data_IF_413017093613
#
_entry.id   IF_413017093613
#
_cell.length_a   1.000
_cell.length_b   1.000
_cell.length_c   1.000
_cell.angle_alpha   90.00
_cell.angle_beta   90.00
_cell.angle_gamma   90.00
#
_symmetry.space_group_name_H-M   'P 1'
#
loop_
_entity.id
_entity.type
_entity.pdbx_description
1 polymer ?
#
# COMPACT_ATOMS: atom_id res chain seq x y z
N UNK A 1 18.90 6.93 33.63
CA UNK A 1 19.48 7.16 35.40
C UNK A 1 18.04 6.69 35.51
N UNK A 2 17.97 6.30 36.74
CA UNK A 2 16.92 5.98 38.28
C UNK A 2 15.97 7.61 38.19
N UNK A 3 14.70 7.96 38.30
CA UNK A 3 14.18 8.70 38.99
C UNK A 3 14.47 9.19 39.96
N UNK A 4 14.74 8.36 41.23
CA UNK A 4 15.06 8.91 42.36
C UNK A 4 16.17 9.35 42.48
N UNK A 5 17.37 8.74 41.69
CA UNK A 5 19.25 9.49 41.45
C UNK A 5 18.92 10.74 40.87
N UNK A 6 18.14 10.89 40.05
CA UNK A 6 17.64 12.28 39.41
C UNK A 6 17.08 13.03 40.44
N UNK A 7 15.56 12.48 41.24
CA UNK A 7 15.87 13.52 41.83
C UNK A 7 16.31 14.56 43.31
N UNK A 8 17.27 13.53 43.48
CA UNK A 8 18.25 13.49 44.89
C UNK A 8 19.76 14.31 44.16
N UNK A 9 19.76 14.35 43.21
CA UNK A 9 20.86 14.82 42.72
C UNK A 9 20.32 16.13 42.32
N UNK A 10 19.33 16.42 41.95
CA UNK A 10 18.31 17.56 41.49
C UNK A 10 18.12 18.72 42.74
N UNK A 11 17.88 17.92 43.93
CA UNK A 11 17.13 18.22 45.21
C UNK A 11 15.18 18.64 44.82
N UNK A 12 15.23 17.85 43.83
CA UNK A 12 13.86 17.67 43.52
C UNK A 12 13.03 16.25 43.49
N UNK A 13 13.78 15.43 44.80
CA UNK A 13 13.26 14.54 45.66
C UNK A 13 11.07 14.65 45.51
N UNK A 14 10.88 13.93 45.04
CA UNK A 14 9.09 13.38 45.32
C UNK A 14 8.92 14.43 43.82
N UNK A 15 9.47 15.39 43.10
CA UNK A 15 9.05 16.36 41.55
C UNK A 15 8.58 15.48 40.20
N UNK A 16 7.89 15.50 39.00
CA UNK A 16 7.14 14.80 38.19
C UNK A 16 7.39 15.93 37.12
N UNK A 17 7.74 15.67 36.37
CA UNK A 17 7.59 16.48 34.71
C UNK A 17 5.68 15.62 34.24
N UNK A 18 5.52 14.94 34.23
CA UNK A 18 4.34 14.57 33.68
C UNK A 18 3.54 13.20 34.64
N UNK A 19 2.46 13.40 34.35
CA UNK A 19 1.46 12.60 35.28
C UNK A 19 0.20 12.05 34.50
N UNK A 20 -0.16 10.29 34.21
CA UNK A 20 -0.68 10.03 33.43
C UNK A 20 -1.70 9.01 34.44
N UNK A 21 -3.03 9.48 34.15
CA UNK A 21 -4.20 9.12 34.62
C UNK A 21 -5.15 8.19 33.99
N UNK A 22 -5.15 7.13 34.37
CA UNK A 22 -6.54 6.22 33.47
C UNK A 22 -7.29 6.53 34.40
N UNK A 23 -8.58 7.00 33.20
CA UNK A 23 -10.41 7.34 34.07
C UNK A 23 -10.96 5.31 33.98
N UNK A 24 -11.39 5.45 34.90
CA UNK A 24 -12.83 4.50 35.10
C UNK A 24 -13.52 4.53 33.73
N UNK A 25 -14.43 3.43 33.58
CA UNK A 25 -15.19 3.75 31.89
C UNK A 25 -16.24 4.57 32.32
N UNK A 26 -17.28 4.80 32.82
CA UNK A 26 -18.01 5.74 32.96
C UNK A 26 -17.82 7.17 33.76
N UNK A 27 -16.58 7.23 34.15
CA UNK A 27 -16.20 9.02 34.20
C UNK A 27 -16.24 9.84 32.92
N UNK A 28 -16.93 10.76 33.73
CA UNK A 28 -16.84 11.74 32.91
C UNK A 28 -15.41 12.80 32.45
N UNK A 29 -14.31 12.46 31.56
CA UNK A 29 -13.30 12.93 31.20
C UNK A 29 -13.33 15.02 31.09
N UNK A 30 -14.32 15.53 30.92
CA UNK A 30 -13.86 16.72 30.98
C UNK A 30 -14.03 17.81 32.39
N UNK A 31 -14.98 16.78 33.34
CA UNK A 31 -15.27 17.40 34.27
C UNK A 31 -13.88 16.51 35.60
N UNK A 32 -13.33 15.72 34.86
CA UNK A 32 -12.28 15.19 35.88
C UNK A 32 -10.46 15.79 35.26
N UNK A 33 -10.77 16.12 34.29
CA UNK A 33 -9.99 17.41 33.29
C UNK A 33 -9.65 19.11 34.44
N UNK A 34 -11.08 19.21 34.46
CA UNK A 34 -11.28 20.45 35.14
C UNK A 34 -10.96 20.64 36.51
N UNK A 35 -11.07 19.51 37.12
CA UNK A 35 -11.11 19.09 38.62
C UNK A 35 -9.63 19.14 38.81
N UNK A 36 -8.89 18.22 37.84
CA UNK A 36 -7.33 18.36 38.26
C UNK A 36 -6.63 19.43 37.62
N UNK A 37 -6.95 19.76 36.93
CA UNK A 37 -6.05 21.05 36.38
C UNK A 37 -6.00 22.74 37.24
N UNK A 38 -7.88 22.41 38.04
CA UNK A 38 -7.75 23.61 39.15
C UNK A 38 -7.05 23.15 40.49
N UNK A 39 -6.53 21.52 40.84
CA UNK A 39 -5.75 21.63 41.57
C UNK A 39 -4.14 21.63 41.60
N UNK A 40 -3.54 21.99 40.28
CA UNK A 40 -2.88 21.94 39.41
C UNK A 40 -2.29 23.46 39.36
N UNK A 41 -3.53 23.92 39.08
CA UNK A 41 -3.27 25.45 38.64
C UNK A 41 -1.72 25.91 39.55
N UNK A 42 -2.14 25.49 41.07
CA UNK A 42 -1.37 26.57 41.56
C UNK A 42 0.08 26.15 41.96
N UNK A 43 0.49 25.17 40.78
CA UNK A 43 2.07 24.71 40.86
C UNK A 43 2.42 24.46 39.13
N UNK A 44 1.51 25.24 38.50
CA UNK A 44 2.26 25.49 37.09
C UNK A 44 1.93 24.60 36.10
N UNK A 45 0.71 23.68 36.28
CA UNK A 45 0.10 22.67 35.36
C UNK A 45 -0.11 23.18 33.89
N UNK A 46 0.48 22.39 32.71
CA UNK A 46 0.28 22.91 31.38
C UNK A 46 -0.94 22.19 30.77
N UNK A 47 -2.09 21.77 32.09
CA UNK A 47 -3.31 21.41 31.11
C UNK A 47 -3.37 20.35 31.12
N UNK A 48 -4.13 19.38 31.39
CA UNK A 48 -4.54 18.12 30.99
C UNK A 48 -5.27 17.81 29.65
N UNK A 49 -4.43 16.95 28.54
CA UNK A 49 -5.63 16.44 28.17
C UNK A 49 -5.59 15.25 27.36
N UNK A 50 -6.38 14.65 26.49
CA UNK A 50 -6.82 13.46 26.35
C UNK A 50 -5.99 12.71 25.91
N UNK A 51 -5.80 11.34 25.60
CA UNK A 51 -4.93 10.04 25.06
C UNK A 51 -4.81 10.76 23.11
N UNK A 52 -6.36 11.58 23.06
CA UNK A 52 -6.21 11.78 21.59
C UNK A 52 -5.32 12.65 21.07
N UNK A 53 -4.84 13.62 22.24
CA UNK A 53 -3.45 14.39 22.17
C UNK A 53 -2.17 14.58 22.03
N UNK A 54 -2.45 13.00 22.68
CA UNK A 54 -1.14 12.11 23.32
C UNK A 54 -0.44 12.20 22.18
N UNK A 55 1.19 12.76 21.79
CA UNK A 55 1.94 12.39 20.59
C UNK A 55 2.45 10.81 21.09
N UNK A 56 2.37 9.58 21.58
CA UNK A 56 2.94 8.40 21.56
C UNK A 56 1.63 7.56 20.90
N UNK A 57 0.16 7.90 21.26
CA UNK A 57 -1.17 7.71 21.21
C UNK A 57 -1.37 7.67 19.76
N UNK A 58 -1.26 9.26 19.65
CA UNK A 58 -1.57 9.74 18.65
C UNK A 58 -0.76 9.27 16.96
N UNK A 59 0.76 9.06 17.13
CA UNK A 59 0.75 8.57 16.24
C UNK A 59 1.09 7.09 15.74
N UNK A 60 0.79 6.71 16.95
CA UNK A 60 0.31 4.59 16.74
C UNK A 60 -1.16 4.63 16.49
N UNK A 61 -2.03 5.65 16.61
CA UNK A 61 -3.39 5.62 15.71
C UNK A 61 -3.43 6.16 14.63
N UNK A 62 -2.27 7.08 14.01
CA UNK A 62 -2.43 7.41 12.35
C UNK A 62 -1.72 6.15 11.47
N UNK A 63 -0.85 5.88 12.58
CA UNK A 63 -0.04 4.38 11.28
C UNK A 63 -1.25 3.16 11.71
N UNK A 64 -1.85 2.92 12.81
CA UNK A 64 -2.67 2.02 12.62
C UNK A 64 -4.14 2.55 11.68
N UNK A 65 -4.21 3.40 11.27
CA UNK A 65 -4.92 4.07 10.69
C UNK A 65 -4.50 4.14 9.14
N UNK A 66 -3.55 4.17 8.80
CA UNK A 66 -2.60 4.19 7.31
C UNK A 66 -2.51 2.54 7.40
N UNK A 67 -2.19 1.92 7.92
CA UNK A 67 -2.13 0.63 7.69
C UNK A 67 -3.24 -0.07 7.19
N UNK A 68 -4.27 0.08 7.87
CA UNK A 68 -5.76 -0.19 7.55
C UNK A 68 -6.41 0.00 6.32
N UNK A 69 -5.79 1.42 5.76
CA UNK A 69 -6.07 2.03 4.50
C UNK A 69 -5.55 1.39 3.90
N UNK A 70 -4.04 1.32 3.22
CA UNK A 70 -3.60 0.12 2.87
C UNK A 70 -3.68 -1.27 2.56
N UNK A 71 -4.41 -1.77 3.42
CA UNK A 71 -4.77 -2.97 3.64
C UNK A 71 -6.27 -3.45 2.95
N UNK A 72 -6.80 -2.20 3.09
CA UNK A 72 -8.33 -2.32 2.38
C UNK A 72 -8.12 -1.60 0.42
N UNK A 73 -6.87 -1.00 0.10
CA UNK A 73 -7.09 -0.73 -1.19
C UNK A 73 -5.88 -1.55 -1.96
N UNK A 74 -4.77 -1.85 -1.09
CA UNK A 74 -4.13 -2.69 -1.81
C UNK A 74 -4.28 -4.11 -2.06
N UNK A 75 -5.13 -5.41 -1.45
CA UNK A 75 -5.48 -6.38 -1.93
C UNK A 75 -6.17 -6.63 -2.91
N UNK A 76 -7.63 -5.63 -3.29
CA UNK A 76 -8.08 -5.41 -4.89
C UNK A 76 -7.57 -4.83 -6.10
N UNK A 77 -6.49 -4.50 -5.55
CA UNK A 77 -5.88 -3.41 -7.12
C UNK A 77 -4.90 -4.95 -7.29
N UNK A 78 -4.31 -6.16 -6.56
CA UNK A 78 -3.55 -7.34 -6.83
C UNK A 78 -4.45 -8.41 -7.22
N UNK A 79 -5.78 -8.08 -6.73
CA UNK A 79 -6.87 -9.07 -6.76
C UNK A 79 -6.99 -8.93 -8.74
N UNK A 80 -7.51 -7.88 -8.79
CA UNK A 80 -7.69 -6.75 -10.32
C UNK A 80 -6.37 -7.68 -11.34
N UNK A 81 -5.57 -7.32 -10.91
CA UNK A 81 -4.00 -7.76 -11.77
C UNK A 81 -4.58 -9.42 -11.49
N UNK A 82 -4.48 -10.40 -10.83
CA UNK A 82 -4.53 -11.64 -10.62
C UNK A 82 -5.27 -11.46 -11.77
N UNK A 83 -6.44 -11.38 -11.59
CA UNK A 83 -7.74 -11.68 -12.63
C UNK A 83 -7.45 -11.40 -14.12
N UNK A 84 -6.88 -10.69 -14.09
CA UNK A 84 -6.39 -10.12 -15.99
C UNK A 84 -5.67 -10.95 -16.07
N UNK A 85 -4.48 -11.34 -15.37
CA UNK A 85 -3.13 -12.12 -15.73
C UNK A 85 -4.10 -13.71 -15.93
N UNK A 86 -4.75 -14.37 -15.54
CA UNK A 86 -5.49 -15.54 -15.55
C UNK A 86 -5.95 -15.20 -16.34
N UNK A 87 -6.72 -14.27 -17.07
CA UNK A 87 -7.89 -14.26 -18.43
C UNK A 87 -6.85 -14.19 -19.48
N UNK A 88 -5.99 -13.27 -19.77
CA UNK A 88 -5.10 -13.44 -20.58
C UNK A 88 -4.38 -14.68 -20.76
N UNK A 89 -3.87 -15.19 -19.89
CA UNK A 89 -2.81 -16.27 -19.67
C UNK A 89 -3.81 -17.74 -20.61
N UNK A 90 -5.00 -17.72 -19.65
CA UNK A 90 -6.25 -19.03 -20.27
C UNK A 90 -6.49 -18.80 -21.61
N UNK A 91 -6.69 -17.23 -22.18
CA UNK A 91 -7.38 -16.88 -23.24
C UNK A 91 -6.33 -17.46 -24.57
N UNK A 92 -4.93 -16.95 -24.13
CA UNK A 92 -3.56 -17.51 -24.70
C UNK A 92 -3.77 -18.78 -25.00
N UNK A 93 -3.86 -19.45 -23.71
CA UNK A 93 -4.07 -21.23 -23.93
C UNK A 93 -5.03 -21.82 -24.91
N UNK A 94 -6.19 -21.27 -24.70
CA UNK A 94 -7.44 -21.64 -25.24
C UNK A 94 -7.59 -21.88 -26.97
N UNK A 95 -6.77 -20.28 -26.89
CA UNK A 95 -6.58 -20.05 -28.76
C UNK A 95 -5.65 -20.56 -29.25
N UNK A 96 -3.83 -21.24 -28.78
CA UNK A 96 -3.37 -22.39 -28.95
C UNK A 96 -3.86 -23.70 -28.92
N UNK A 97 -4.67 -23.94 -28.07
CA UNK A 97 -5.50 -25.49 -28.26
C UNK A 97 -7.23 -25.32 -28.82
N UNK A 98 -7.16 -24.07 -30.02
CA UNK A 98 -8.54 -23.87 -30.54
C UNK A 98 -8.68 -25.16 -31.72
N UNK A 99 -7.93 -25.99 -32.15
CA UNK A 99 -8.03 -26.95 -32.86
C UNK A 99 -8.77 -27.99 -31.83
N UNK A 100 -7.68 -28.90 -30.71
CA UNK A 100 -7.94 -29.76 -29.79
C UNK A 100 -9.91 -29.33 -29.40
N UNK A 101 -9.94 -28.29 -29.00
CA UNK A 101 -11.66 -27.75 -28.50
C UNK A 101 -12.48 -28.13 -29.59
N UNK A 102 -12.04 -27.70 -30.71
CA UNK A 102 -12.86 -28.06 -31.87
C UNK A 102 -13.14 -29.61 -32.48
N UNK A 103 -12.00 -30.47 -32.12
CA UNK A 103 -12.16 -31.73 -32.21
C UNK A 103 -13.19 -32.64 -31.16
N UNK A 104 -12.98 -31.98 -29.48
CA UNK A 104 -13.87 -32.65 -28.38
C UNK A 104 -15.39 -32.46 -28.68
N UNK A 105 -15.37 -30.94 -29.31
CA UNK A 105 -16.95 -30.56 -29.65
C UNK A 105 -17.23 -31.08 -30.70
N UNK A 106 -16.77 -31.97 -31.63
CA UNK A 106 -17.08 -32.40 -32.74
C UNK A 106 -17.22 -34.09 -32.14
N UNK A 107 -16.43 -34.57 -31.04
CA UNK A 107 -16.98 -35.87 -30.55
C UNK A 107 -18.15 -35.30 -29.09
N UNK A 108 -19.22 -34.76 -29.30
CA UNK A 108 -20.54 -34.04 -28.64
C UNK A 108 -19.99 -33.64 -27.40
N UNK A 109 -18.53 -33.61 -26.36
CA UNK A 109 -18.14 -32.69 -25.50
C UNK A 109 -19.25 -31.35 -25.76
N UNK A 110 -19.65 -31.27 -24.43
CA UNK A 110 -20.63 -30.14 -23.91
C UNK A 110 -19.56 -28.94 -23.48
N UNK A 111 -19.95 -27.96 -24.17
CA UNK A 111 -19.59 -26.54 -24.37
C UNK A 111 -18.66 -25.81 -22.45
N UNK A 112 -20.07 -26.62 -21.49
CA UNK A 112 -19.69 -26.73 -20.11
C UNK A 112 -18.77 -27.54 -19.45
N UNK A 113 -18.67 -28.63 -19.98
CA UNK A 113 -17.37 -29.45 -19.43
C UNK A 113 -16.10 -29.42 -20.24
N UNK A 114 -15.88 -28.75 -21.54
CA UNK A 114 -14.86 -28.21 -21.72
C UNK A 114 -14.22 -26.52 -20.95
N UNK A 115 -15.57 -25.77 -20.47
CA UNK A 115 -14.92 -24.52 -20.05
C UNK A 115 -14.62 -25.17 -18.29
N UNK A 116 -15.12 -25.93 -17.69
CA UNK A 116 -14.95 -26.39 -16.66
C UNK A 116 -13.60 -27.29 -16.44
N UNK A 117 -12.73 -27.60 -17.83
CA UNK A 117 -11.00 -28.73 -17.98
C UNK A 117 -10.75 -27.04 -18.17
N UNK A 118 -10.80 -25.96 -18.75
CA UNK A 118 -9.67 -25.07 -18.16
C UNK A 118 -10.16 -24.02 -17.11
N UNK A 119 -11.04 -24.47 -16.20
CA UNK A 119 -11.11 -23.96 -15.00
C UNK A 119 -10.34 -24.91 -13.90
N UNK A 120 -10.29 -25.97 -14.24
CA UNK A 120 -9.09 -26.56 -13.16
C UNK A 120 -8.02 -25.87 -13.39
N UNK A 121 -7.43 -25.64 -14.35
CA UNK A 121 -5.77 -24.97 -14.49
C UNK A 121 -5.94 -23.63 -13.31
N UNK A 122 -6.93 -22.97 -13.44
CA UNK A 122 -7.04 -21.30 -13.10
C UNK A 122 -7.30 -21.51 -11.25
N UNK A 123 -7.95 -23.40 -10.99
CA UNK A 123 -8.26 -23.61 -9.53
C UNK A 123 -6.60 -24.37 -8.90
N UNK A 124 -5.63 -24.77 -10.11
CA UNK A 124 -4.76 -25.22 -9.23
C UNK A 124 -3.55 -24.04 -9.11
N UNK A 125 -3.48 -23.21 -10.37
CA UNK A 125 -2.92 -22.21 -9.44
C UNK A 125 -3.08 -21.37 -8.21
N UNK A 126 -4.41 -20.79 -8.02
CA UNK A 126 -4.97 -20.85 -6.89
C UNK A 126 -4.62 -21.19 -6.01
N UNK A 127 -4.84 -23.14 -5.65
CA UNK A 127 -4.59 -23.98 -4.96
C UNK A 127 -3.07 -23.54 -4.32
N UNK A 128 -2.14 -23.35 -5.00
CA UNK A 128 -0.74 -23.47 -5.24
C UNK A 128 -0.13 -21.99 -4.72
N UNK A 129 -0.89 -21.10 -5.23
CA UNK A 129 -0.64 -19.51 -4.96
C UNK A 129 -1.07 -19.16 -3.52
N UNK A 130 -1.92 -19.56 -3.07
CA UNK A 130 -2.83 -19.89 -1.50
C UNK A 130 -1.57 -20.62 -0.39
N UNK A 131 -1.18 -21.45 -0.69
CA UNK A 131 -0.07 -22.15 -0.05
C UNK A 131 1.31 -21.48 -0.22
N UNK A 132 1.12 -20.56 -0.82
CA UNK A 132 2.66 -20.05 -0.81
C UNK A 132 2.24 -18.45 -0.14
N UNK A 133 0.89 -18.01 -0.25
CA UNK A 133 0.22 -16.41 -0.04
C UNK A 133 0.53 -16.67 1.98
N UNK A 134 -0.15 -18.22 2.13
CA UNK A 134 -0.41 -18.27 3.52
C UNK A 134 1.18 -17.93 3.81
N UNK A 135 2.01 -18.93 3.63
CA UNK A 135 2.94 -19.20 4.48
C UNK A 135 4.19 -17.89 4.09
N UNK A 136 3.72 -17.68 2.92
CA UNK A 136 4.95 -15.77 3.21
C UNK A 136 4.40 -14.64 3.63
N UNK A 137 2.77 -14.61 3.93
CA UNK A 137 1.97 -13.75 4.85
C UNK A 137 2.02 -14.11 5.83
N UNK A 138 2.26 -15.47 6.30
CA UNK A 138 2.26 -15.74 7.96
C UNK A 138 3.95 -15.51 8.17
N UNK A 139 4.99 -15.39 7.39
CA UNK A 139 6.27 -15.45 8.04
C UNK A 139 6.26 -13.66 7.86
N UNK A 140 6.07 -13.06 6.64
CA UNK A 140 6.25 -11.38 6.76
C UNK A 140 5.51 -10.63 7.84
N UNK A 141 3.95 -11.42 8.22
CA UNK A 141 3.19 -10.74 9.27
C UNK A 141 3.91 -10.96 10.75
N UNK A 142 4.89 -12.48 11.38
CA UNK A 142 5.95 -12.18 12.63
C UNK A 142 6.58 -11.43 12.59
N UNK A 143 7.63 -10.90 11.33
CA UNK A 143 8.46 -10.19 11.17
C UNK A 143 7.88 -8.61 10.91
N UNK A 144 6.94 -8.16 10.86
CA UNK A 144 6.14 -6.62 10.82
C UNK A 144 5.89 -6.49 12.54
N UNK A 145 5.47 -7.86 13.37
CA UNK A 145 4.95 -8.31 14.33
C UNK A 145 6.37 -7.27 15.57
N UNK A 146 7.32 -8.34 14.53
CA UNK A 146 8.79 -8.03 16.06
C UNK A 146 9.13 -6.69 15.79
N UNK A 147 9.04 -5.96 14.29
CA UNK A 147 9.65 -4.50 14.34
C UNK A 147 9.05 -3.86 14.46
N UNK A 148 7.23 -4.40 15.02
CA UNK A 148 6.64 -2.91 15.78
C UNK A 148 6.56 -3.28 17.01
N UNK A 149 6.87 -4.07 17.71
CA UNK A 149 7.23 -4.54 18.63
C UNK A 149 7.91 -3.61 19.48
N UNK A 150 9.60 -3.89 18.50
CA UNK A 150 10.78 -2.91 18.48
C UNK A 150 10.75 -1.76 19.03
N UNK A 151 9.86 -0.80 17.35
CA UNK A 151 9.94 0.56 17.30
C UNK A 151 8.89 0.80 18.27
N UNK A 152 7.60 0.12 18.82
CA UNK A 152 7.18 1.25 19.49
C UNK A 152 6.40 0.60 21.24
N UNK A 153 8.21 -0.03 21.79
CA UNK A 153 8.30 -0.74 22.69
C UNK A 153 6.96 -1.29 23.60
N UNK A 154 6.22 -2.12 22.43
CA UNK A 154 5.31 -2.82 22.93
C UNK A 154 5.31 -4.05 23.79
N UNK A 155 4.83 -4.47 24.82
CA UNK A 155 5.24 -4.65 26.04
C UNK A 155 4.76 -7.17 25.51
N UNK A 156 3.92 -6.95 24.61
CA UNK A 156 3.72 -7.89 23.90
C UNK A 156 2.29 -7.92 22.65
N UNK A 157 3.08 -8.13 21.26
CA UNK A 157 2.77 -8.15 20.21
C UNK A 157 2.77 -9.33 19.31
N UNK A 158 1.53 -10.61 19.35
CA UNK A 158 1.91 -11.19 18.84
C UNK A 158 1.18 -11.70 17.54
N UNK A 159 1.71 -11.89 16.08
CA UNK A 159 1.05 -11.96 15.04
C UNK A 159 0.09 -13.18 14.66
N UNK A 160 -1.46 -12.47 14.88
CA UNK A 160 -2.52 -14.09 15.05
C UNK A 160 -3.33 -13.44 13.71
N UNK A 161 -3.14 -14.00 12.85
CA UNK A 161 -4.08 -14.44 11.89
C UNK A 161 -5.50 -15.09 11.82
N UNK A 162 -6.65 -14.76 12.24
CA UNK A 162 -7.68 -15.99 12.62
C UNK A 162 -7.71 -16.54 11.10
N UNK A 163 -8.18 -17.71 11.55
CA UNK A 163 -8.71 -18.93 10.14
C UNK A 163 -9.43 -18.53 9.25
N UNK A 164 -10.44 -17.13 9.81
CA UNK A 164 -11.74 -16.97 8.76
C UNK A 164 -10.69 -16.08 8.28
N UNK A 165 -9.75 -15.27 8.71
CA UNK A 165 -9.36 -14.43 7.25
C UNK A 165 -8.36 -15.38 6.48
N UNK A 166 -7.72 -16.53 6.70
CA UNK A 166 -7.36 -16.83 5.87
C UNK A 166 -7.91 -17.70 4.45
N UNK A 167 -9.47 -18.09 5.08
CA UNK A 167 -10.50 -18.69 4.22
C UNK A 167 -11.41 -17.91 3.53
N UNK A 168 -11.57 -16.63 4.38
CA UNK A 168 -12.22 -15.36 3.94
C UNK A 168 -11.18 -15.11 2.30
N UNK A 169 -10.01 -14.62 2.67
CA UNK A 169 -8.84 -14.56 1.93
C UNK A 169 -8.77 -15.42 0.34
N UNK A 170 -8.37 -16.88 0.52
CA UNK A 170 -9.07 -17.83 0.23
C UNK A 170 -10.11 -17.59 -0.92
N UNK A 171 -11.21 -17.58 -0.66
CA UNK A 171 -12.87 -17.35 -1.19
C UNK A 171 -12.44 -16.39 -2.00
N UNK A 172 -12.52 -15.09 -1.51
CA UNK A 172 -12.49 -14.49 -2.44
C UNK A 172 -11.17 -14.24 -3.78
N UNK A 173 -10.43 -14.93 -3.69
CA UNK A 173 -9.41 -15.06 -4.87
C UNK A 173 -9.35 -16.08 -5.52
N UNK A 174 -10.39 -17.07 -4.73
CA UNK A 174 -10.72 -17.99 -5.51
C UNK A 174 -11.71 -17.57 -6.76
N UNK A 175 -13.21 -16.86 -6.18
CA UNK A 175 -14.22 -16.26 -7.26
C UNK A 175 -13.52 -15.50 -7.78
N UNK A 176 -12.72 -14.74 -7.46
CA UNK A 176 -12.14 -13.66 -8.54
C UNK A 176 -11.07 -14.43 -10.25
N UNK A 177 -10.26 -15.43 -9.47
CA UNK A 177 -9.99 -16.41 -10.39
C UNK A 177 -10.75 -17.24 -11.69
N UNK A 178 -11.38 -17.58 -10.52
CA UNK A 178 -12.73 -18.33 -11.41
C UNK A 178 -13.43 -17.34 -12.22
N UNK A 179 -13.77 -16.45 -11.93
CA UNK A 179 -14.49 -15.02 -12.64
C UNK A 179 -13.52 -15.02 -13.96
N UNK A 180 -12.36 -14.53 -13.85
CA UNK A 180 -11.30 -14.60 -15.12
C UNK A 180 -10.75 -15.69 -15.92
N UNK A 181 -11.40 -16.90 -15.15
CA UNK A 181 -11.03 -17.84 -16.37
C UNK A 181 -12.49 -18.05 -16.94
N UNK A 182 -13.52 -18.11 -16.56
CA UNK A 182 -14.64 -17.91 -16.74
C UNK A 182 -15.14 -17.34 -18.02
N UNK A 183 -14.59 -15.85 -17.90
CA UNK A 183 -14.14 -15.04 -19.32
C UNK A 183 -13.49 -15.05 -20.17
N UNK A 184 -12.85 -15.85 -19.56
CA UNK A 184 -11.60 -16.54 -20.58
C UNK A 184 -12.35 -17.22 -21.59
N UNK A 185 -12.89 -18.44 -21.06
CA UNK A 185 -13.02 -19.36 -21.47
C UNK A 185 -14.83 -19.17 -22.57
N UNK A 186 -15.27 -18.69 -21.79
CA UNK A 186 -17.06 -18.07 -22.85
C UNK A 186 -16.65 -17.61 -23.97
N UNK A 187 -15.51 -16.69 -24.13
CA UNK A 187 -15.52 -16.01 -25.35
C UNK A 187 -14.86 -17.55 -26.42
N UNK A 188 -13.94 -18.34 -26.05
CA UNK A 188 -13.74 -19.08 -27.33
C UNK A 188 -14.68 -20.42 -27.31
N UNK A 189 -15.50 -20.95 -26.30
CA UNK A 189 -16.10 -21.99 -26.12
C UNK A 189 -17.52 -21.69 -26.84
N UNK A 190 -18.06 -20.54 -27.53
CA UNK A 190 -18.61 -20.03 -28.04
C UNK A 190 -18.62 -19.82 -29.55
N UNK A 191 -17.51 -20.62 -29.80
CA UNK A 191 -17.33 -20.37 -31.70
C UNK A 191 -17.83 -21.99 -31.97
N UNK A 192 -18.11 -22.09 -32.93
CA UNK A 192 -18.86 -23.12 -33.35
C UNK A 192 -17.70 -24.70 -34.12
N UNK A 193 -18.06 -25.92 -33.49
CA UNK A 193 -16.89 -26.29 -34.08
C UNK A 193 -16.19 -26.28 -35.72
N UNK A 194 -16.64 -26.20 -36.94
CA UNK A 194 -16.17 -25.99 -38.19
C UNK A 194 -15.21 -25.13 -38.40
N UNK A 195 -16.04 -23.33 -37.57
CA UNK A 195 -15.12 -22.17 -37.74
C UNK A 195 -13.81 -22.84 -36.49
N UNK A 196 -13.86 -23.44 -35.53
CA UNK A 196 -12.49 -23.60 -34.45
C UNK A 196 -11.52 -24.87 -35.52
N UNK A 197 -12.28 -25.62 -36.59
CA UNK A 197 -10.90 -26.27 -37.44
C UNK A 197 -10.51 -25.53 -38.90
N UNK A 198 -11.66 -24.42 -39.11
CA UNK A 198 -11.05 -23.73 -40.30
C UNK A 198 -9.53 -23.30 -40.17
N UNK A 199 -8.84 -23.08 -41.17
CA UNK A 199 -7.80 -21.84 -41.04
C UNK A 199 -8.00 -20.55 -40.84
N UNK A 200 -7.47 -19.87 -39.81
CA UNK A 200 -8.06 -18.44 -39.90
C UNK A 200 -8.24 -17.46 -40.80
N UNK A 201 -9.07 -17.22 -40.75
CA UNK A 201 -10.02 -16.58 -41.86
C UNK A 201 -9.13 -15.05 -42.21
N UNK A 202 -8.39 -14.91 -43.64
CA UNK A 202 -7.97 -13.63 -43.80
C UNK A 202 -8.15 -12.47 -43.17
N UNK A 203 -8.01 -11.48 -42.78
CA UNK A 203 -8.38 -10.16 -42.09
C UNK A 203 -8.55 -9.16 -42.83
N UNK A 204 -10.10 -9.41 -43.01
CA UNK A 204 -10.15 -8.29 -44.17
C UNK A 204 -10.33 -6.93 -43.70
N UNK A 205 -9.17 -6.49 -44.73
CA UNK A 205 -9.62 -4.54 -44.73
C UNK A 205 -10.91 -3.94 -44.81
N UNK A 206 -11.84 -4.02 -44.25
CA UNK A 206 -12.62 -3.01 -44.34
C UNK A 206 -12.64 -1.22 -44.09
N UNK A 207 -12.78 -0.54 -45.10
CA UNK A 207 -12.23 1.00 -44.56
C UNK A 207 -12.75 1.44 -42.99
N UNK A 208 -12.17 1.97 -42.32
CA UNK A 208 -12.88 3.12 -41.40
C UNK A 208 -13.08 4.47 -41.95
N UNK A 209 -14.25 5.00 -41.12
CA UNK A 209 -14.98 5.57 -42.43
C UNK A 209 -14.50 7.04 -42.63
N UNK A 210 -15.15 7.79 -43.78
CA UNK A 210 -13.57 8.66 -45.07
C UNK A 210 -13.09 9.75 -43.63
N UNK A 211 -13.53 9.72 -42.62
CA UNK A 211 -12.87 11.07 -42.14
C UNK A 211 -11.58 10.85 -41.26
N UNK A 212 -11.77 9.21 -40.57
CA UNK A 212 -10.72 8.60 -40.00
C UNK A 212 -9.63 8.16 -40.82
N UNK A 213 -9.70 7.73 -42.42
CA UNK A 213 -8.78 7.78 -43.47
C UNK A 213 -8.43 8.61 -43.58
N UNK A 214 -8.81 9.98 -43.69
CA UNK A 214 -8.53 11.38 -44.19
C UNK A 214 -7.23 11.41 -43.04
N UNK A 215 -7.40 11.60 -42.28
CA UNK A 215 -6.53 11.73 -40.77
C UNK A 215 -5.25 10.78 -40.43
N UNK A 216 -6.03 9.45 -40.78
CA UNK A 216 -4.78 8.69 -41.41
C UNK A 216 -4.07 8.67 -42.57
N UNK A 217 -3.88 9.37 -43.38
CA UNK A 217 -3.23 9.49 -44.46
C UNK A 217 -1.96 10.79 -43.87
N UNK A 218 -2.52 11.29 -43.21
CA UNK A 218 -1.53 12.00 -42.85
C UNK A 218 -0.31 12.29 -42.27
N UNK A 219 -0.46 10.59 -41.36
CA UNK A 219 0.21 10.06 -41.17
C UNK A 219 1.20 9.12 -41.99
N UNK A 220 2.80 9.52 -41.47
CA UNK A 220 4.10 8.44 -41.62
C UNK A 220 3.24 7.16 -42.04
N UNK A 221 3.94 6.05 -43.15
CA UNK A 221 3.22 4.76 -43.25
C UNK A 221 3.34 3.67 -42.25
N UNK A 222 4.34 4.11 -41.08
CA UNK A 222 4.65 3.40 -40.31
C UNK A 222 3.67 3.70 -39.39
N UNK A 223 3.52 5.05 -38.94
CA UNK A 223 2.70 5.14 -38.42
C UNK A 223 1.10 5.09 -38.52
N UNK A 224 0.85 5.14 -39.62
CA UNK A 224 -0.19 4.93 -40.20
C UNK A 224 -0.61 3.17 -39.79
N UNK A 225 0.25 2.50 -40.28
CA UNK A 225 -0.09 0.86 -39.72
C UNK A 225 -0.44 0.18 -38.13
N UNK A 226 0.10 1.18 -37.30
CA UNK A 226 -0.04 0.97 -36.32
C UNK A 226 -1.07 1.20 -35.64
N UNK A 227 -1.50 2.92 -35.84
CA UNK A 227 -3.23 3.28 -35.56
C UNK A 227 -3.84 2.85 -36.50
N UNK A 228 -4.20 2.60 -37.61
CA UNK A 228 -5.39 1.37 -38.35
C UNK A 228 -4.86 -0.05 -37.75
N UNK A 229 -3.88 -0.40 -36.78
CA UNK A 229 -3.94 -2.17 -36.31
C UNK A 229 -4.58 -1.84 -35.03
N UNK A 230 -4.70 -0.98 -34.38
CA UNK A 230 -5.20 -0.02 -33.10
C UNK A 230 -6.24 -0.07 -33.16
N UNK A 231 -6.60 0.63 -34.34
CA UNK A 231 -8.45 1.14 -34.58
C UNK A 231 -9.44 -0.21 -35.16
N UNK A 232 -8.60 -1.57 -35.48
CA UNK A 232 -9.06 -2.58 -35.42
C UNK A 232 -9.42 -3.59 -35.09
N UNK A 233 -8.53 -3.73 -33.62
CA UNK A 233 -8.36 -4.51 -33.00
C UNK A 233 -8.26 -3.80 -32.09
N UNK A 234 -9.30 -3.19 -31.37
CA UNK A 234 -9.36 -2.19 -29.63
C UNK A 234 -9.30 -3.36 -28.80
N UNK A 235 -10.18 -4.25 -28.76
CA UNK A 235 -10.27 -5.47 -28.15
C UNK A 235 -8.42 -5.76 -27.44
N UNK A 236 -7.88 -5.72 -28.50
CA UNK A 236 -6.56 -6.53 -28.33
C UNK A 236 -5.97 -5.74 -27.89
N UNK A 237 -5.41 -4.84 -28.19
CA UNK A 237 -4.96 -3.19 -27.92
C UNK A 237 -5.44 -3.02 -27.20
N UNK A 238 -6.65 -2.86 -26.23
CA UNK A 238 -6.69 -2.20 -24.74
C UNK A 238 -5.94 -3.21 -23.62
N UNK A 239 -6.46 -4.84 -24.14
CA UNK A 239 -6.02 -5.92 -22.97
C UNK A 239 -4.01 -5.70 -23.30
N UNK A 240 -3.49 -5.27 -24.20
CA UNK A 240 -1.80 -4.82 -24.35
C UNK A 240 -1.60 -3.73 -22.77
N UNK A 241 -2.43 -2.34 -23.63
CA UNK A 241 -2.22 -1.22 -22.90
C UNK A 241 -2.73 -1.39 -21.78
N UNK A 242 -3.80 -1.80 -20.77
CA UNK A 242 -4.24 -2.50 -19.86
C UNK A 242 -3.12 -3.14 -18.79
N UNK A 243 -2.69 -4.53 -19.96
CA UNK A 243 -1.35 -4.66 -18.97
C UNK A 243 0.01 -4.71 -18.82
N UNK A 244 0.33 -3.62 -20.04
CA UNK A 244 1.31 -2.62 -19.46
C UNK A 244 1.13 -1.46 -18.03
N UNK A 245 0.17 -1.22 -18.65
CA UNK A 245 -0.75 0.08 -17.56
C UNK A 245 -0.38 -0.27 -15.79
N UNK A 246 -0.82 -1.98 -16.13
CA UNK A 246 -0.84 -2.73 -14.57
C UNK A 246 0.41 -3.14 -13.78
N UNK A 247 1.55 -3.19 -14.40
CA UNK A 247 3.00 -3.60 -14.61
C UNK A 247 3.11 -2.48 -14.46
N UNK A 248 3.35 -1.14 -15.06
CA UNK A 248 3.71 -0.13 -14.34
C UNK A 248 3.17 0.60 -13.34
N UNK A 249 1.75 0.51 -13.15
CA UNK A 249 1.29 0.71 -12.16
C UNK A 249 1.82 -0.08 -10.56
N UNK A 250 2.19 -1.46 -10.61
CA UNK A 250 3.06 -2.57 -9.15
C UNK A 250 4.32 -1.93 -9.27
N UNK A 251 5.00 -1.31 -10.22
CA UNK A 251 6.88 -1.13 -10.26
C UNK A 251 6.36 0.15 -9.68
N UNK A 252 6.07 1.14 -10.17
CA UNK A 252 5.56 2.83 -9.56
C UNK A 252 5.23 2.76 -7.89
N UNK A 253 4.20 1.73 -7.87
CA UNK A 253 4.00 1.11 -6.34
C UNK A 253 5.29 0.73 -5.05
N UNK A 254 5.86 -0.02 -6.04
CA UNK A 254 6.82 -0.48 -5.28
C UNK A 254 8.35 0.52 -5.04
N UNK A 255 8.34 1.24 -6.16
CA UNK A 255 9.49 2.08 -5.97
C UNK A 255 9.24 3.55 -5.32
N UNK A 256 8.13 3.15 -4.62
CA UNK A 256 7.60 5.07 -4.19
C UNK A 256 8.13 4.60 -2.70
N UNK A 257 8.09 3.92 -1.79
CA UNK A 257 8.54 3.81 -0.49
C UNK A 257 10.18 4.16 -0.35
N UNK A 258 10.93 3.24 -1.20
CA UNK A 258 12.21 3.78 -0.93
C UNK A 258 12.49 5.15 -1.72
N UNK A 259 12.12 5.54 -2.82
CA UNK A 259 11.87 7.33 -3.30
C UNK A 259 11.73 8.11 -2.42
N UNK A 260 10.69 7.35 -1.43
CA UNK A 260 9.77 8.73 -0.51
C UNK A 260 10.93 8.65 0.74
N UNK A 261 11.23 7.78 1.23
CA UNK A 261 12.68 7.45 2.22
C UNK A 261 13.57 8.49 2.27
N UNK A 262 13.69 8.28 1.10
CA UNK A 262 15.25 8.77 0.50
C UNK A 262 14.94 10.36 0.29
N UNK A 263 13.86 10.63 -0.30
CA UNK A 263 13.56 12.55 -0.08
C UNK A 263 13.45 12.59 0.86
N UNK A 264 13.07 12.04 2.01
CA UNK A 264 12.88 12.42 3.56
C UNK A 264 14.02 12.93 4.00
N UNK A 265 14.52 11.84 3.78
CA UNK A 265 16.22 11.63 4.87
C UNK A 265 16.82 12.92 4.10
N UNK A 266 16.89 13.16 2.91
CA UNK A 266 17.68 14.34 2.39
C UNK A 266 16.83 15.36 2.80
N UNK A 267 15.63 15.93 2.59
CA UNK A 267 15.13 16.98 2.81
C UNK A 267 15.60 17.53 4.94
N UNK A 268 15.23 16.37 4.78
CA UNK A 268 15.38 16.45 6.53
C UNK A 268 17.04 16.97 7.38
N UNK A 269 17.77 15.80 6.34
CA UNK A 269 19.36 16.26 6.82
C UNK A 269 20.00 17.26 5.71
N UNK A 270 19.67 17.92 4.65
CA UNK A 270 20.28 18.69 3.87
C UNK A 270 19.72 19.83 3.99
N UNK A 271 18.38 20.01 4.41
CA UNK A 271 17.59 21.49 4.04
C UNK A 271 16.96 21.93 5.76
N UNK A 272 16.46 20.76 6.53
CA UNK A 272 16.47 21.47 7.64
C UNK A 272 17.10 21.23 8.84
N UNK A 273 18.23 20.51 9.52
CA UNK A 273 18.69 19.74 10.13
C UNK A 273 20.48 20.41 9.23
N UNK A 274 20.54 21.33 8.84
CA UNK A 274 21.80 21.82 7.99
C UNK A 274 23.31 21.90 9.34
N UNK A 275 22.10 21.92 10.90
CA UNK A 275 23.44 22.20 11.61
C UNK A 275 24.04 21.39 12.11
N UNK A 276 25.90 21.35 12.49
CA UNK A 276 26.50 19.80 12.57
C UNK A 276 26.25 20.00 14.27
N UNK A 277 25.71 20.91 14.56
CA UNK A 277 25.68 20.41 16.07
C UNK A 277 24.68 21.32 17.09
N UNK A 278 24.10 20.96 17.76
CA UNK A 278 22.76 21.70 18.29
C UNK A 278 22.95 21.59 19.96
N UNK A 279 23.22 23.19 20.35
CA UNK A 279 23.45 23.22 21.95
C UNK A 279 22.11 22.85 22.28
N UNK A 280 21.43 22.81 23.41
CA UNK A 280 20.14 22.57 24.21
C UNK A 280 20.54 23.21 25.45
N UNK A 281 19.76 24.41 25.85
CA UNK A 281 20.03 24.76 27.57
C UNK A 281 18.88 24.48 28.22
N UNK A 282 18.93 24.27 29.73
CA UNK A 282 17.58 23.94 30.22
C UNK A 282 16.75 24.52 30.40
N UNK A 283 17.54 25.93 30.56
CA UNK A 283 16.62 27.27 30.73
C UNK A 283 16.95 28.50 29.67
N UNK A 284 16.02 29.56 29.50
CA UNK A 284 16.36 30.14 28.30
C UNK A 284 17.13 31.21 28.85
N UNK A 285 18.39 31.21 27.97
CA UNK A 285 19.81 31.87 27.71
C UNK A 285 19.60 33.25 27.44
N UNK A 286 20.63 34.29 27.82
CA UNK A 286 20.34 35.25 27.06
C UNK A 286 21.39 35.65 25.76
N UNK A 287 21.11 36.38 24.55
CA UNK A 287 21.99 36.42 23.58
C UNK A 287 23.53 36.89 23.58
N UNK A 288 23.98 36.94 24.65
CA UNK A 288 25.16 36.67 24.63
C UNK A 288 25.90 35.43 24.91
N UNK A 289 25.68 34.17 25.17
CA UNK A 289 25.80 33.33 24.63
C UNK A 289 25.96 32.45 23.12
N UNK A 290 25.33 33.27 22.47
CA UNK A 290 25.35 33.20 20.80
C UNK A 290 26.80 33.54 20.39
N UNK A 291 26.95 35.01 20.92
CA UNK A 291 28.67 35.68 21.06
C UNK A 291 29.66 34.85 21.53
N UNK A 292 29.28 34.34 22.44
CA UNK A 292 30.47 33.30 22.99
C UNK A 292 30.76 31.85 22.28
N UNK A 293 29.63 31.49 21.93
CA UNK A 293 29.43 30.23 21.29
C UNK A 293 30.26 30.68 19.71
N UNK A 294 29.67 31.70 19.19
CA UNK A 294 30.34 32.02 17.72
C UNK A 294 31.88 32.51 18.05
N UNK A 295 32.32 32.55 19.57
CA UNK A 295 34.30 32.58 19.11
C UNK A 295 34.88 31.12 19.62
N UNK A 296 33.92 30.09 19.86
CA UNK A 296 34.51 29.33 19.78
C UNK A 296 35.52 28.54 18.50
N UNK A 297 36.96 27.84 18.48
CA UNK A 297 37.43 27.56 17.14
C UNK A 297 36.37 26.31 16.53
N UNK A 298 36.23 26.72 15.12
CA UNK A 298 35.62 25.79 13.97
C UNK A 298 34.14 26.25 14.26
N UNK A 299 33.65 27.21 15.02
CA UNK A 299 32.35 27.73 14.67
C UNK A 299 32.19 28.52 13.41
N UNK A 300 31.71 28.76 11.75
CA UNK A 300 31.24 29.32 11.28
C UNK A 300 30.18 30.23 10.97
N UNK A 301 28.99 29.49 11.50
CA UNK A 301 27.86 29.81 11.94
C UNK A 301 27.01 29.64 13.08
N UNK A 302 26.39 30.93 13.96
CA UNK A 302 25.53 30.41 15.57
C UNK A 302 24.18 31.08 14.83
N UNK A 303 22.92 30.37 15.03
CA UNK A 303 21.68 30.99 14.63
C UNK A 303 21.01 30.44 16.11
N UNK A 304 20.31 31.32 16.45
CA UNK A 304 19.05 30.89 18.09
C UNK A 304 17.78 30.41 17.83
N UNK A 305 17.44 29.47 18.21
CA UNK A 305 16.35 28.19 17.85
C UNK A 305 15.90 28.70 18.98
N UNK A 306 14.57 29.05 18.98
CA UNK A 306 13.40 29.10 20.06
C UNK A 306 12.54 27.79 19.69
N UNK A 307 12.48 26.96 20.57
CA UNK A 307 11.48 25.70 20.65
C UNK A 307 10.43 26.61 21.70
N UNK A 308 9.35 26.26 21.82
CA UNK A 308 8.27 26.92 22.36
C UNK A 308 7.30 26.18 22.65
N UNK A 309 6.46 25.13 23.47
CA UNK A 309 5.35 24.80 23.57
C UNK A 309 4.14 25.49 22.76
N UNK A 310 3.69 25.10 22.10
CA UNK A 310 2.45 26.20 21.60
C UNK A 310 0.73 25.05 22.25
N UNK A 311 0.55 25.13 23.15
CA UNK A 311 -0.87 24.56 23.61
C UNK A 311 -1.82 24.76 23.10
N UNK A 312 -2.58 24.38 21.94
CA UNK A 312 -3.61 24.52 21.50
C UNK A 312 -4.76 24.15 22.42
#
# INVERSE_FOLDING_TARGET
>A
MNRDALGSALDLDGAFNDVVLRLQADADRLAVIASVDAQLARYGGRGLYGRDRMLSARYLSDELSQLRTLASILPPIFLLVAVFLINVMLSRLVATERANIGLLKAFGYANTTIGFHYAKFALAFCLAAAVLGIALGTWVGHYMASVYQAVYHLPQLDFEAGLLVYLGAFLVALVAAMLGALSAVRRAVKLAPAVALAPPAPTSFRRLGEQLERRLRALDARSRMLARRILRFPRRSATTVTGIALALALLIMSEHFPIAIERIIDINFSTTQRMDATLTFAEREHERVLREVGRLPGVLQVEPLRSADVFL
#
